data_IF_359910434854
#
_entry.id   IF_359910434854
#
_cell.length_a   1.000
_cell.length_b   1.000
_cell.length_c   1.000
_cell.angle_alpha   90.00
_cell.angle_beta   90.00
_cell.angle_gamma   90.00
#
_symmetry.space_group_name_H-M   'P 1'
#
loop_
_entity.id
_entity.type
_entity.pdbx_description
1 polymer ?
#
# COMPACT_ATOMS: atom_id res chain seq x y z
N UNK A 1 -25.56 20.26 -11.85
CA UNK A 1 -24.91 19.46 -11.26
C UNK A 1 -23.27 19.87 -11.23
N UNK A 2 -23.07 20.25 -9.81
CA UNK A 2 -21.82 21.36 -9.49
C UNK A 2 -21.08 19.87 -8.86
N UNK A 3 -20.94 18.78 -9.05
CA UNK A 3 -19.93 18.16 -8.18
C UNK A 3 -18.22 17.83 -8.35
N UNK A 4 -18.09 19.11 -7.33
CA UNK A 4 -16.17 19.41 -7.75
C UNK A 4 -15.19 18.35 -7.56
N UNK A 5 -15.59 17.04 -6.82
CA UNK A 5 -15.04 16.68 -7.22
C UNK A 5 -14.93 15.53 -8.01
N UNK A 6 -15.87 15.50 -8.30
CA UNK A 6 -16.10 14.84 -9.91
C UNK A 6 -14.96 16.01 -11.27
N UNK A 7 -15.34 16.95 -11.05
CA UNK A 7 -15.29 18.20 -12.45
C UNK A 7 -13.13 17.97 -11.86
N UNK A 8 -12.69 17.85 -10.61
CA UNK A 8 -11.46 17.98 -10.81
C UNK A 8 -10.86 16.72 -11.07
N UNK A 9 -11.64 15.28 -10.44
CA UNK A 9 -10.82 14.07 -11.11
C UNK A 9 -10.95 13.91 -12.87
N UNK A 10 -12.08 14.52 -13.55
CA UNK A 10 -11.54 14.73 -14.68
C UNK A 10 -10.99 15.69 -15.15
N UNK A 11 -10.35 16.71 -14.56
CA UNK A 11 -9.31 18.14 -14.70
C UNK A 11 -7.76 17.68 -14.68
N UNK A 12 -7.85 16.58 -13.71
CA UNK A 12 -6.47 15.72 -13.07
C UNK A 12 -5.48 15.35 -14.42
N UNK A 13 -5.75 14.41 -15.86
CA UNK A 13 -5.25 14.80 -16.11
C UNK A 13 -4.78 15.51 -17.44
N UNK A 14 -5.58 16.71 -17.75
CA UNK A 14 -4.72 17.81 -18.57
C UNK A 14 -4.25 18.79 -17.86
N UNK A 15 -5.03 19.02 -16.51
CA UNK A 15 -3.46 19.70 -15.57
C UNK A 15 -2.75 19.20 -14.87
N UNK A 16 -2.20 17.80 -15.03
CA UNK A 16 -0.69 17.70 -15.83
C UNK A 16 -0.54 17.48 -16.96
N UNK A 17 -1.12 17.52 -18.24
CA UNK A 17 -0.48 17.42 -19.32
C UNK A 17 0.02 19.10 -19.37
N UNK A 18 -0.94 20.15 -18.70
CA UNK A 18 -0.56 21.28 -18.60
C UNK A 18 0.77 21.97 -18.36
N UNK A 19 0.79 21.32 -17.05
CA UNK A 19 2.02 21.38 -15.93
C UNK A 19 3.12 20.67 -17.27
N UNK A 20 3.23 19.37 -17.15
CA UNK A 20 4.04 18.72 -18.47
C UNK A 20 4.76 19.90 -19.19
N UNK A 21 3.97 20.20 -20.25
CA UNK A 21 3.92 21.31 -21.26
C UNK A 21 4.47 22.40 -20.75
N UNK A 22 4.53 23.40 -19.22
CA UNK A 22 5.20 24.31 -18.80
C UNK A 22 6.33 24.02 -18.44
N UNK A 23 6.55 23.10 -18.19
CA UNK A 23 7.75 22.44 -17.53
C UNK A 23 8.60 21.85 -18.35
N UNK A 24 8.29 21.54 -19.44
CA UNK A 24 8.68 21.36 -20.79
C UNK A 24 9.90 22.40 -21.48
N UNK A 25 8.38 23.51 -21.74
CA UNK A 25 9.23 25.13 -21.97
C UNK A 25 9.79 26.06 -21.18
N UNK A 26 9.70 25.25 -19.66
CA UNK A 26 10.88 26.20 -18.69
C UNK A 26 11.96 25.49 -18.49
N UNK A 27 12.27 24.50 -19.03
CA UNK A 27 13.49 23.50 -18.84
C UNK A 27 14.79 24.83 -18.45
N UNK A 28 15.32 24.29 -16.78
CA UNK A 28 16.05 25.30 -16.02
C UNK A 28 16.86 25.86 -16.87
N UNK A 29 18.07 26.72 -15.77
CA UNK A 29 18.94 27.05 -16.98
C UNK A 29 20.23 26.07 -17.55
N UNK A 30 20.04 24.61 -17.34
CA UNK A 30 20.94 23.50 -17.56
C UNK A 30 19.85 22.88 -19.06
N UNK A 31 18.87 23.48 -19.62
CA UNK A 31 18.17 23.07 -20.75
C UNK A 31 17.21 21.94 -20.29
N UNK A 32 17.87 21.01 -19.11
CA UNK A 32 17.23 19.33 -19.09
C UNK A 32 15.79 19.52 -18.47
N UNK A 33 15.30 18.61 -19.48
CA UNK A 33 13.59 18.25 -18.56
C UNK A 33 13.56 17.86 -17.07
N UNK A 34 12.20 17.96 -16.69
CA UNK A 34 12.56 17.63 -15.12
C UNK A 34 11.98 16.35 -15.13
N UNK A 35 11.07 16.09 -15.86
CA UNK A 35 10.26 14.92 -16.22
C UNK A 35 11.66 14.04 -16.96
N UNK A 36 11.66 12.86 -16.50
CA UNK A 36 12.28 11.42 -16.42
C UNK A 36 11.53 10.22 -16.78
N UNK A 37 11.91 9.31 -17.57
CA UNK A 37 11.26 7.66 -17.61
C UNK A 37 12.48 6.95 -17.93
N UNK A 38 11.97 5.52 -17.27
CA UNK A 38 12.83 4.65 -17.28
C UNK A 38 14.00 4.42 -16.08
N UNK A 39 13.81 4.96 -15.11
CA UNK A 39 15.21 5.03 -14.42
C UNK A 39 14.83 3.38 -13.88
N UNK A 40 15.88 3.04 -13.55
CA UNK A 40 16.19 1.84 -12.80
C UNK A 40 17.11 2.00 -11.46
N UNK A 41 18.13 2.87 -11.53
CA UNK A 41 18.65 3.85 -10.51
C UNK A 41 18.65 5.35 -10.39
N UNK A 42 19.29 5.81 -9.34
CA UNK A 42 19.05 7.31 -8.77
C UNK A 42 20.10 7.83 -9.79
N UNK A 43 19.42 8.63 -10.94
CA UNK A 43 20.52 8.91 -12.03
C UNK A 43 19.99 10.80 -12.25
N UNK A 44 19.43 11.60 -11.44
CA UNK A 44 18.59 12.60 -11.67
C UNK A 44 19.02 13.51 -10.92
N UNK A 45 20.31 13.49 -9.92
CA UNK A 45 20.53 14.90 -8.96
C UNK A 45 20.04 14.92 -7.85
N UNK A 46 19.63 16.33 -7.57
CA UNK A 46 19.39 16.65 -6.63
C UNK A 46 17.60 17.22 -7.27
N UNK A 47 16.65 15.93 -6.85
CA UNK A 47 14.79 16.18 -6.79
C UNK A 47 14.73 17.68 -5.64
N UNK A 48 14.21 19.30 -6.66
CA UNK A 48 14.21 19.68 -5.37
C UNK A 48 11.77 19.61 -5.66
N UNK A 49 11.86 19.91 -3.74
CA UNK A 49 10.46 19.55 -3.76
C UNK A 49 9.57 20.73 -3.87
N UNK A 50 9.87 21.67 -4.42
CA UNK A 50 8.99 22.56 -5.08
C UNK A 50 9.17 22.88 -6.28
N UNK A 51 8.86 22.93 -7.84
CA UNK A 51 9.29 23.50 -8.58
C UNK A 51 8.37 25.17 -9.09
N UNK A 52 8.93 26.15 -9.28
CA UNK A 52 8.02 27.27 -9.92
C UNK A 52 8.39 27.69 -10.94
N UNK A 53 7.40 27.82 -12.01
CA UNK A 53 7.27 27.90 -13.43
C UNK A 53 6.14 29.34 -13.04
N UNK A 54 6.01 30.18 -14.63
CA UNK A 54 5.12 31.26 -15.01
C UNK A 54 4.32 30.56 -16.31
N UNK A 55 3.32 30.53 -16.04
CA UNK A 55 2.10 30.15 -17.20
C UNK A 55 1.10 31.33 -17.45
N UNK A 56 1.65 32.01 -18.74
CA UNK A 56 0.37 33.66 -19.09
C UNK A 56 0.70 34.62 -18.00
N UNK A 57 1.91 34.74 -17.31
CA UNK A 57 2.13 35.78 -16.01
C UNK A 57 1.62 35.15 -14.97
N UNK A 58 1.20 34.17 -14.96
CA UNK A 58 0.80 33.59 -13.71
C UNK A 58 2.22 32.93 -12.92
N UNK A 59 2.37 32.84 -11.59
CA UNK A 59 2.92 31.75 -11.07
C UNK A 59 2.19 30.39 -11.11
N UNK A 60 3.01 29.25 -11.34
CA UNK A 60 2.13 27.73 -11.18
C UNK A 60 3.64 27.21 -10.12
N UNK A 61 2.94 26.72 -9.50
CA UNK A 61 3.95 25.33 -8.23
C UNK A 61 3.53 24.22 -8.84
N UNK A 62 4.62 23.47 -8.89
CA UNK A 62 4.61 22.01 -9.48
C UNK A 62 5.27 21.16 -8.10
N UNK A 63 4.96 19.76 -8.14
CA UNK A 63 5.31 19.28 -6.79
C UNK A 63 6.14 18.12 -7.64
N UNK A 64 7.46 17.82 -7.64
CA UNK A 64 7.97 16.80 -8.81
C UNK A 64 8.26 15.65 -7.87
N UNK A 65 8.03 14.57 -8.29
CA UNK A 65 7.95 13.19 -7.45
C UNK A 65 8.20 11.98 -8.14
N UNK A 66 9.20 11.33 -7.68
CA UNK A 66 9.62 9.53 -8.05
C UNK A 66 7.96 9.10 -8.69
N UNK A 67 8.18 8.16 -9.78
CA UNK A 67 6.25 7.46 -9.65
C UNK A 67 7.21 5.90 -10.12
N UNK A 68 6.07 4.92 -9.48
CA UNK A 68 6.43 3.36 -9.36
C UNK A 68 5.86 3.24 -10.96
N UNK A 69 6.52 2.64 -11.89
CA UNK A 69 6.21 2.38 -13.33
C UNK A 69 6.44 0.78 -13.54
N UNK A 70 6.25 0.10 -12.24
CA UNK A 70 6.89 -1.80 -12.35
C UNK A 70 8.37 -1.60 -12.28
N UNK A 71 8.77 -1.64 -13.65
CA UNK A 71 9.68 -2.16 -13.51
C UNK A 71 10.94 -0.91 -13.98
N UNK A 72 10.48 0.22 -14.29
CA UNK A 72 11.37 1.40 -13.77
C UNK A 72 10.56 2.56 -12.65
N UNK A 73 11.16 3.55 -12.84
CA UNK A 73 10.77 4.77 -12.02
C UNK A 73 10.74 5.89 -13.06
N UNK A 74 9.80 6.64 -12.78
CA UNK A 74 9.52 8.01 -13.69
C UNK A 74 9.98 8.81 -12.69
N UNK A 75 9.99 10.60 -13.22
CA UNK A 75 10.10 11.80 -12.60
C UNK A 75 8.84 12.27 -12.96
N UNK A 76 7.65 13.19 -12.51
CA UNK A 76 6.44 13.13 -13.09
C UNK A 76 6.26 14.43 -12.07
N UNK A 77 5.35 15.44 -12.45
CA UNK A 77 4.95 16.37 -11.89
C UNK A 77 3.15 16.38 -11.41
N UNK A 78 3.05 16.88 -10.08
CA UNK A 78 1.94 16.96 -9.32
C UNK A 78 1.68 18.19 -8.78
N UNK A 79 0.09 18.35 -8.65
CA UNK A 79 -0.35 19.75 -8.56
C UNK A 79 -0.78 20.09 -7.04
N UNK A 80 0.06 18.99 -6.13
CA UNK A 80 -0.24 19.11 -4.66
C UNK A 80 0.57 17.76 -3.47
N UNK A 81 1.33 19.02 -3.15
CA UNK A 81 2.00 17.98 -1.90
C UNK A 81 2.08 16.70 -1.32
N UNK A 82 0.47 16.50 -1.22
CA UNK A 82 -0.08 15.25 -0.85
C UNK A 82 -0.43 13.94 -1.94
N UNK A 83 -0.25 15.07 -3.20
CA UNK A 83 0.41 13.52 -4.29
C UNK A 83 1.51 12.98 -4.72
N UNK A 84 2.48 14.28 -4.49
CA UNK A 84 3.76 14.22 -4.48
C UNK A 84 4.43 13.45 -3.18
N UNK A 85 4.12 13.36 -2.20
CA UNK A 85 4.33 12.55 -1.22
C UNK A 85 4.25 11.38 -0.86
N UNK A 86 3.04 10.78 -1.47
CA UNK A 86 2.61 9.38 -2.19
C UNK A 86 2.92 8.91 -2.83
N UNK A 87 3.18 9.62 -4.50
CA UNK A 87 4.14 9.28 -5.41
C UNK A 87 5.64 8.82 -4.70
N UNK A 88 5.74 9.96 -4.21
CA UNK A 88 7.73 10.05 -4.04
C UNK A 88 8.03 8.60 -2.87
N UNK A 89 6.58 8.31 -2.38
CA UNK A 89 7.07 7.44 -1.48
C UNK A 89 7.48 5.85 -2.03
N UNK A 90 6.18 5.42 -3.26
CA UNK A 90 6.29 4.72 -3.93
C UNK A 90 7.41 4.59 -4.53
N UNK A 91 7.45 5.69 -5.64
CA UNK A 91 8.93 5.70 -6.54
C UNK A 91 9.87 5.24 -6.04
N UNK A 92 10.20 5.77 -4.64
CA UNK A 92 11.62 5.27 -3.72
C UNK A 92 11.48 3.79 -3.61
N UNK A 93 10.54 3.49 -2.81
CA UNK A 93 10.63 2.13 -2.56
C UNK A 93 10.74 0.88 -3.94
N UNK A 94 10.48 1.58 -4.87
CA UNK A 94 10.49 0.97 -6.35
C UNK A 94 11.99 0.95 -6.24
N UNK A 95 12.38 1.84 -6.77
CA UNK A 95 13.81 2.23 -7.21
C UNK A 95 14.82 1.23 -5.85
N UNK A 96 14.74 1.66 -4.77
CA UNK A 96 15.36 0.56 -3.91
C UNK A 96 15.21 -1.35 -4.24
N UNK A 97 13.40 -1.15 -4.65
CA UNK A 97 13.68 -2.60 -5.15
C UNK A 97 13.97 -3.07 -6.08
N UNK A 98 14.00 -2.40 -6.87
CA UNK A 98 15.18 -2.35 -8.16
C UNK A 98 16.57 -2.77 -8.34
N UNK A 99 17.11 -2.00 -7.06
CA UNK A 99 18.49 -2.25 -7.18
C UNK A 99 19.26 -3.32 -5.86
N UNK A 100 17.74 -4.48 -5.43
CA UNK A 100 17.70 -5.17 -4.47
C UNK A 100 18.88 -6.54 -5.47
N UNK A 101 19.76 -6.55 -5.04
CA UNK A 101 20.12 -8.10 -5.68
C UNK A 101 19.54 -9.29 -5.63
N UNK A 102 19.06 -9.43 -4.15
CA UNK A 102 18.11 -11.26 -4.18
C UNK A 102 16.80 -10.23 -3.67
N UNK A 103 15.97 -11.27 -4.62
CA UNK A 103 14.26 -11.00 -4.27
C UNK A 103 14.15 -11.71 -2.68
N UNK A 104 13.49 -10.44 -1.97
CA UNK A 104 13.52 -11.23 -0.73
C UNK A 104 12.07 -12.37 -0.91
N UNK A 105 11.13 -11.69 -1.45
CA UNK A 105 9.84 -12.67 -1.74
C UNK A 105 10.31 -13.86 -2.38
N UNK A 106 11.33 -14.39 -3.11
CA UNK A 106 11.57 -14.95 -3.64
C UNK A 106 12.80 -16.14 -3.27
N UNK A 107 13.35 -15.10 -2.14
CA UNK A 107 14.10 -15.60 -0.78
C UNK A 107 13.31 -16.59 0.14
N UNK A 108 12.42 -15.99 0.90
CA UNK A 108 11.49 -16.68 1.73
C UNK A 108 10.96 -17.68 0.62
N UNK A 109 10.34 -17.90 -0.40
CA UNK A 109 9.63 -18.67 -1.01
C UNK A 109 10.65 -19.90 -0.66
N UNK A 110 11.76 -20.35 -1.24
CA UNK A 110 12.81 -21.03 -1.32
C UNK A 110 12.69 -21.79 0.08
N UNK A 111 12.68 -21.19 1.09
CA UNK A 111 12.82 -21.50 2.59
C UNK A 111 11.82 -22.12 2.86
N UNK A 112 10.80 -21.86 2.55
CA UNK A 112 9.19 -22.92 2.92
C UNK A 112 9.23 -24.42 2.20
N UNK A 113 8.90 -25.19 3.41
CA UNK A 113 8.16 -26.16 3.10
C UNK A 113 6.95 -26.33 1.95
N UNK A 114 6.67 -27.51 1.57
CA UNK A 114 5.87 -27.62 0.49
C UNK A 114 4.62 -27.41 1.61
N UNK A 115 4.42 -27.60 2.37
CA UNK A 115 3.12 -27.68 3.41
C UNK A 115 2.84 -26.19 4.04
N UNK A 116 3.84 -25.58 4.05
CA UNK A 116 3.75 -24.33 4.73
C UNK A 116 3.02 -23.32 3.29
N UNK A 117 3.85 -24.57 2.02
CA UNK A 117 3.50 -23.18 0.84
C UNK A 117 1.81 -23.84 1.15
N UNK A 118 1.77 -24.91 1.02
CA UNK A 118 -0.06 -25.67 0.85
C UNK A 118 -1.06 -24.85 1.57
N UNK A 119 -0.23 -24.18 3.06
CA UNK A 119 -1.44 -23.29 4.11
C UNK A 119 -1.85 -22.18 3.68
N UNK A 120 -0.53 -21.81 3.03
CA UNK A 120 -0.65 -20.63 2.21
C UNK A 120 -1.74 -20.37 0.48
N UNK A 121 -1.73 -22.07 0.25
CA UNK A 121 -2.49 -21.25 -0.82
C UNK A 121 -3.50 -20.52 -1.37
N UNK A 122 -4.60 -20.53 -0.02
CA UNK A 122 -5.74 -20.01 0.31
C UNK A 122 -5.40 -18.69 0.94
N UNK A 123 -4.84 -18.01 0.19
CA UNK A 123 -4.79 -16.26 0.11
C UNK A 123 -5.62 -15.37 -0.78
N UNK A 124 -5.50 -14.07 0.25
CA UNK A 124 -6.96 -13.53 -0.87
C UNK A 124 -5.77 -12.52 -2.17
N UNK A 125 -4.35 -12.85 -1.94
CA UNK A 125 -3.43 -12.16 -3.28
C UNK A 125 -3.68 -13.23 -4.20
N UNK A 126 -4.30 -14.33 -4.48
CA UNK A 126 -4.24 -15.43 -5.54
C UNK A 126 -3.05 -16.18 -6.01
N UNK A 127 -1.74 -16.13 -4.87
CA UNK A 127 -0.92 -16.21 -5.64
C UNK A 127 -0.06 -16.24 -4.15
N UNK A 128 0.79 -16.95 -3.65
CA UNK A 128 1.78 -17.11 -2.88
C UNK A 128 2.86 -16.22 -3.01
N UNK A 129 3.49 -16.24 -4.43
CA UNK A 129 4.64 -15.04 -4.93
C UNK A 129 4.05 -13.76 -4.81
N UNK A 130 2.59 -13.38 -4.82
CA UNK A 130 2.09 -12.22 -4.67
C UNK A 130 2.12 -11.74 -3.26
N UNK A 131 2.20 -12.64 -2.48
CA UNK A 131 1.60 -12.57 -0.81
C UNK A 131 3.19 -12.28 -0.34
N UNK A 132 3.85 -13.07 -0.77
CA UNK A 132 5.31 -12.53 -0.50
C UNK A 132 6.00 -11.27 -1.06
N UNK A 133 5.60 -10.96 -2.25
CA UNK A 133 5.92 -9.47 -2.39
C UNK A 133 5.28 -8.57 -1.50
N UNK A 134 4.06 -8.81 -1.11
CA UNK A 134 3.20 -7.63 -0.26
C UNK A 134 4.11 -7.37 1.11
N UNK A 135 4.36 -8.48 1.36
CA UNK A 135 4.85 -8.43 2.81
C UNK A 135 6.50 -8.03 2.66
N UNK A 136 7.18 -8.09 1.23
CA UNK A 136 8.83 -7.67 1.21
C UNK A 136 8.28 -5.97 0.89
N UNK A 137 6.97 -5.74 0.21
CA UNK A 137 6.77 -4.37 -0.22
C UNK A 137 6.71 -3.57 1.25
N UNK A 138 6.14 -4.12 1.84
CA UNK A 138 5.45 -3.79 3.63
C UNK A 138 6.88 -3.69 4.15
N UNK A 139 7.50 -4.56 4.60
CA UNK A 139 8.89 -4.30 5.19
C UNK A 139 9.55 -3.17 4.59
N UNK A 140 9.65 -3.31 3.27
CA UNK A 140 10.72 -1.40 2.46
C UNK A 140 9.98 -0.42 3.22
N UNK A 141 8.43 -0.38 2.90
CA UNK A 141 7.60 0.88 3.43
C UNK A 141 8.25 0.63 5.01
N UNK A 142 8.64 -0.16 6.08
CA UNK A 142 8.91 -0.29 7.16
C UNK A 142 10.30 0.43 7.55
N UNK A 143 11.55 -0.04 7.06
CA UNK A 143 12.79 0.44 6.57
C UNK A 143 13.07 2.08 6.31
N UNK A 144 12.31 2.59 5.25
CA UNK A 144 12.15 3.79 4.88
C UNK A 144 11.57 4.39 5.39
N UNK A 145 10.38 4.42 6.61
CA UNK A 145 10.33 5.23 7.76
C UNK A 145 10.85 4.73 8.73
N UNK A 146 11.58 3.91 9.25
CA UNK A 146 12.19 3.85 10.12
C UNK A 146 13.26 4.90 9.94
N UNK A 147 13.97 4.83 8.33
CA UNK A 147 15.44 5.90 8.42
C UNK A 147 15.01 7.07 8.06
N UNK A 148 14.02 7.55 8.01
CA UNK A 148 13.85 8.93 7.95
C UNK A 148 12.66 9.46 6.45
N UNK A 149 12.21 8.31 6.11
CA UNK A 149 11.80 8.71 4.67
C UNK A 149 11.99 8.57 3.30
N UNK A 150 11.17 9.10 2.31
CA UNK A 150 11.62 9.03 1.06
C UNK A 150 13.37 10.34 0.86
N UNK A 151 13.90 9.84 0.06
CA UNK A 151 15.17 10.73 -0.78
C UNK A 151 15.23 11.39 -1.50
N UNK A 152 15.33 12.53 -1.31
CA UNK A 152 15.37 13.48 -2.56
C UNK A 152 16.52 13.95 -3.28
N UNK A 153 17.67 13.41 -2.77
CA UNK A 153 19.27 13.85 -3.39
C UNK A 153 19.59 11.98 -3.73
N UNK A 154 20.76 12.19 -4.66
CA UNK A 154 21.18 10.57 -4.64
C UNK A 154 22.62 10.31 -3.80
N UNK A 155 22.86 10.92 -2.81
CA UNK A 155 23.90 10.91 -1.55
C UNK A 155 22.70 10.47 -0.26
N UNK A 156 21.32 11.00 -0.16
CA UNK A 156 20.20 10.66 0.46
C UNK A 156 20.06 8.91 0.38
N UNK A 157 19.47 9.10 -0.78
CA UNK A 157 19.10 7.53 -1.65
C UNK A 157 20.03 6.36 -1.38
N UNK A 158 21.34 6.61 -1.61
CA UNK A 158 22.72 6.17 -1.22
C UNK A 158 22.57 5.51 0.19
N UNK A 159 22.44 6.36 1.29
CA UNK A 159 22.69 6.24 2.59
C UNK A 159 21.42 5.54 2.45
N UNK A 160 19.79 5.72 2.43
CA UNK A 160 18.69 4.99 2.83
C UNK A 160 18.96 3.38 2.16
N UNK A 161 19.29 3.05 0.89
CA UNK A 161 19.53 2.26 0.22
C UNK A 161 19.73 1.35 0.88
N UNK A 162 21.51 1.66 1.14
CA UNK A 162 22.34 0.52 2.12
C UNK A 162 21.85 0.12 3.45
N UNK A 163 21.01 1.19 4.34
CA UNK A 163 20.15 0.85 5.40
C UNK A 163 19.32 0.27 5.23
N UNK A 164 18.20 0.16 4.61
CA UNK A 164 16.75 -0.84 3.92
C UNK A 164 17.53 -2.21 3.44
N UNK A 165 18.53 -2.28 2.40
CA UNK A 165 19.01 -3.55 2.00
C UNK A 165 19.35 -4.10 3.21
N UNK A 166 20.00 -3.98 3.94
CA UNK A 166 21.21 -4.86 5.25
C UNK A 166 19.65 -5.35 5.85
N UNK A 167 18.90 -4.99 6.12
CA UNK A 167 17.34 -5.52 6.68
C UNK A 167 16.20 -6.09 6.41
N UNK A 168 16.22 -5.73 5.15
CA UNK A 168 14.87 -6.18 3.95
C UNK A 168 14.63 -7.58 4.30
N UNK A 169 15.67 -8.56 3.75
CA UNK A 169 15.42 -9.77 3.73
C UNK A 169 14.88 -10.34 4.99
N UNK A 170 15.87 -9.84 6.14
CA UNK A 170 15.06 -10.55 7.17
C UNK A 170 13.57 -10.03 8.06
N UNK A 171 13.65 -8.93 7.58
CA UNK A 171 11.95 -8.44 7.83
C UNK A 171 11.26 -9.10 7.17
N UNK A 172 11.53 -9.27 5.63
CA UNK A 172 10.54 -9.84 4.97
C UNK A 172 10.21 -11.27 5.61
N UNK A 173 11.57 -12.14 5.82
CA UNK A 173 10.76 -13.59 6.82
C UNK A 173 10.02 -13.13 7.45
N UNK A 174 10.26 -12.39 8.77
CA UNK A 174 10.04 -12.41 9.99
C UNK A 174 8.14 -11.64 9.65
N UNK A 175 8.14 -11.09 8.63
CA UNK A 175 6.45 -10.80 8.27
C UNK A 175 5.65 -11.65 7.60
N UNK A 176 6.40 -12.76 7.02
CA UNK A 176 5.89 -13.68 6.32
C UNK A 176 5.37 -14.69 7.59
N UNK A 177 6.03 -15.00 8.45
CA UNK A 177 5.90 -15.80 10.09
C UNK A 177 4.25 -15.01 10.39
N UNK A 178 4.57 -13.67 11.00
CA UNK A 178 3.22 -12.97 11.49
C UNK A 178 2.06 -13.02 9.89
N UNK A 179 2.61 -13.05 8.94
CA UNK A 179 0.98 -12.80 8.03
C UNK A 179 0.45 -14.41 7.70
N UNK A 180 1.78 -15.47 7.84
CA UNK A 180 1.18 -16.89 8.33
C UNK A 180 0.33 -17.05 9.36
N UNK A 181 0.29 -16.39 10.79
CA UNK A 181 -0.97 -16.61 11.60
C UNK A 181 -1.92 -15.71 11.48
N UNK A 182 -1.84 -14.45 10.43
CA UNK A 182 -3.09 -13.70 10.48
C UNK A 182 -3.88 -14.53 9.22
N UNK A 183 -3.48 -15.21 8.32
CA UNK A 183 -3.80 -16.00 7.60
C UNK A 183 -4.88 -17.08 7.94
N UNK A 184 -4.28 -17.60 9.02
CA UNK A 184 -5.14 -19.05 9.93
C UNK A 184 -6.02 -18.39 9.92
N UNK A 185 -6.04 -17.76 11.08
CA UNK A 185 -6.87 -16.71 11.56
C UNK A 185 -7.97 -16.51 10.73
N UNK A 186 -7.40 -15.63 9.92
CA UNK A 186 -8.82 -15.14 8.82
C UNK A 186 -9.35 -16.60 8.23
N UNK A 187 -8.67 -17.58 7.70
CA UNK A 187 -9.40 -18.89 7.45
C UNK A 187 -10.33 -19.31 8.41
N UNK A 188 -9.81 -19.25 10.15
CA UNK A 188 -10.45 -20.42 10.58
C UNK A 188 -11.95 -19.11 10.41
N UNK A 189 -12.28 -18.38 10.99
CA UNK A 189 -13.30 -17.32 10.30
C UNK A 189 -14.20 -17.50 9.16
N UNK A 190 -13.40 -17.85 8.01
CA UNK A 190 -14.22 -18.44 6.77
C UNK A 190 -14.78 -19.63 6.92
N UNK A 191 -14.06 -20.54 7.47
CA UNK A 191 -14.67 -21.84 7.70
C UNK A 191 -15.67 -21.74 8.49
N UNK A 192 -15.49 -20.99 9.53
CA UNK A 192 -17.11 -20.74 10.58
C UNK A 192 -18.41 -20.06 10.20
N UNK A 193 -17.52 -18.93 9.18
CA UNK A 193 -19.20 -18.78 8.54
C UNK A 193 -19.43 -19.24 7.25
N UNK A 194 -18.71 -20.19 6.89
CA UNK A 194 -19.38 -21.48 6.27
C UNK A 194 -19.86 -22.50 7.05
N UNK A 195 -20.02 -22.34 8.36
CA UNK A 195 -20.95 -23.57 8.94
C UNK A 195 -22.21 -23.04 9.65
N UNK A 196 -22.16 -21.64 9.84
CA UNK A 196 -23.24 -20.71 10.33
C UNK A 196 -24.22 -20.60 9.26
N UNK A 197 -25.54 -21.78 8.74
CA UNK A 197 -26.40 -21.30 7.91
C UNK A 197 -27.69 -21.61 8.70
N UNK A 198 -27.74 -20.27 9.36
CA UNK A 198 -28.95 -20.02 10.12
C UNK A 198 -29.52 -18.81 8.89
N UNK A 199 -31.38 -18.64 8.98
CA UNK A 199 -31.89 -17.66 8.17
C UNK A 199 -31.79 -16.71 8.85
N UNK A 200 -32.15 -16.60 9.99
CA UNK A 200 -32.03 -15.48 11.19
C UNK A 200 -30.84 -14.77 11.23
N UNK A 201 -30.05 -15.29 10.79
CA UNK A 201 -28.64 -14.73 10.89
C UNK A 201 -27.41 -14.03 9.68
N UNK A 202 -28.51 -14.42 7.99
CA UNK A 202 -27.98 -14.06 7.24
C UNK A 202 -27.42 -12.40 7.18
N UNK A 203 -27.99 -11.47 7.99
CA UNK A 203 -27.67 -10.29 8.15
C UNK A 203 -26.24 -10.10 8.62
N UNK A 204 -26.17 -10.74 9.95
CA UNK A 204 -24.82 -10.57 10.71
C UNK A 204 -23.76 -11.27 10.45
N UNK A 205 -23.74 -12.57 9.15
CA UNK A 205 -23.19 -13.47 8.26
C UNK A 205 -22.47 -12.67 7.43
N UNK A 206 -23.47 -11.77 6.71
CA UNK A 206 -23.26 -10.79 5.52
C UNK A 206 -22.03 -9.67 6.04
N UNK A 207 -22.41 -9.14 7.28
CA UNK A 207 -21.72 -8.27 7.92
C UNK A 207 -20.41 -8.60 8.34
N UNK A 208 -20.36 -9.97 9.24
CA UNK A 208 -18.84 -10.14 9.20
C UNK A 208 -17.96 -10.58 8.02
N UNK A 209 -18.96 -11.20 6.75
CA UNK A 209 -17.96 -11.16 5.98
C UNK A 209 -17.67 -9.75 5.30
N UNK A 210 -18.25 -9.06 5.02
CA UNK A 210 -18.09 -7.99 4.19
C UNK A 210 -16.81 -7.15 5.35
N UNK A 211 -16.72 -7.42 6.79
CA UNK A 211 -15.51 -6.90 7.53
C UNK A 211 -14.33 -7.57 7.64
N UNK A 212 -14.14 -8.83 6.90
CA UNK A 212 -13.19 -10.07 6.93
C UNK A 212 -12.96 -9.48 5.39
N UNK A 213 -14.04 -9.24 4.53
CA UNK A 213 -12.93 -8.42 2.81
C UNK A 213 -12.23 -7.08 3.35
N UNK A 214 -12.72 -6.28 3.90
CA UNK A 214 -11.94 -4.99 4.41
C UNK A 214 -10.72 -5.13 5.31
N UNK A 215 -10.56 -6.58 6.26
CA UNK A 215 -9.57 -6.27 6.75
C UNK A 215 -8.61 -6.92 5.91
N UNK A 216 -8.76 -8.28 4.95
CA UNK A 216 -7.85 -9.27 4.22
C UNK A 216 -8.13 -9.06 2.70
N UNK A 217 -8.01 -7.90 2.24
CA UNK A 217 -8.32 -8.07 0.73
C UNK A 217 -6.80 -8.31 0.16
N UNK A 218 -6.49 -7.92 -1.19
CA UNK A 218 -5.31 -8.36 -2.07
C UNK A 218 -4.60 -6.77 -1.57
N UNK A 219 -3.08 -7.19 -0.98
CA UNK A 219 -2.57 -6.28 -0.17
C UNK A 219 -2.84 -5.63 0.87
N UNK A 220 -3.05 -6.80 1.79
CA UNK A 220 -3.16 -6.05 2.75
C UNK A 220 -2.56 -5.91 4.09
N UNK A 221 -0.93 -6.60 3.89
CA UNK A 221 0.06 -6.19 4.37
C UNK A 221 0.78 -5.06 4.53
N UNK A 222 0.80 -4.55 3.15
CA UNK A 222 0.99 -3.46 2.80
C UNK A 222 -0.08 -2.15 3.14
N UNK A 223 -1.44 -2.79 3.11
CA UNK A 223 -2.29 -1.71 3.13
C UNK A 223 -2.42 -1.54 4.85
N UNK A 224 -2.18 -2.46 5.70
CA UNK A 224 -2.27 -2.06 6.81
C UNK A 224 -0.78 -1.76 7.54
N UNK A 225 0.14 -2.03 6.99
CA UNK A 225 1.41 -1.63 7.21
C UNK A 225 1.98 -2.36 8.77
N UNK A 226 3.44 -3.05 8.45
CA UNK A 226 3.59 -4.13 9.80
C UNK A 226 3.93 -3.62 11.24
N UNK A 227 3.70 -2.14 11.46
CA UNK A 227 3.23 -1.79 12.70
C UNK A 227 1.97 -1.95 13.45
N UNK A 228 0.90 -2.43 12.55
CA UNK A 228 -0.67 -2.71 12.72
C UNK A 228 -0.96 -3.93 12.64
N UNK A 229 -0.27 -5.12 12.02
CA UNK A 229 -0.20 -6.51 12.09
C UNK A 229 -0.85 -6.80 13.40
N UNK A 230 -0.53 -6.89 13.78
CA UNK A 230 -0.90 -7.33 15.35
C UNK A 230 -2.45 -6.73 15.76
N UNK A 231 -2.35 -5.28 15.48
CA UNK A 231 -4.44 -5.03 15.35
C UNK A 231 -5.17 -5.66 14.37
N UNK A 232 -4.68 -5.85 13.69
CA UNK A 232 -5.23 -7.36 12.27
C UNK A 232 -5.30 -8.14 12.94
N UNK A 233 -4.47 -9.05 13.81
CA UNK A 233 -5.00 -9.93 14.65
C UNK A 233 -5.93 -9.78 15.40
N UNK A 234 -6.02 -9.36 16.29
CA UNK A 234 -7.12 -8.72 17.20
C UNK A 234 -8.17 -8.51 16.60
N UNK A 235 -8.16 -8.01 15.41
CA UNK A 235 -9.78 -7.89 14.43
C UNK A 235 -10.25 -9.06 14.29
N UNK A 236 -8.99 -10.39 13.73
CA UNK A 236 -9.58 -11.44 12.80
C UNK A 236 -10.22 -12.59 14.31
N UNK A 237 -9.72 -11.98 15.44
CA UNK A 237 -9.91 -12.77 17.04
C UNK A 237 -11.10 -12.26 17.29
N UNK A 238 -11.67 -11.27 16.96
CA UNK A 238 -12.94 -10.83 17.37
C UNK A 238 -13.70 -11.17 16.36
N UNK A 239 -13.78 -11.16 15.67
CA UNK A 239 -14.79 -11.67 14.59
C UNK A 239 -14.64 -12.82 14.89
N UNK A 240 -13.88 -14.35 14.78
CA UNK A 240 -14.10 -15.30 15.09
C UNK A 240 -14.66 -15.75 16.34
N UNK A 241 -14.47 -14.92 17.06
CA UNK A 241 -15.56 -15.20 18.82
C UNK A 241 -16.25 -14.09 18.42
N UNK A 242 -17.24 -13.29 17.72
CA UNK A 242 -18.43 -13.09 17.21
C UNK A 242 -18.96 -14.01 16.77
N UNK A 243 -18.62 -15.05 15.78
CA UNK A 243 -19.21 -15.78 15.20
C UNK A 243 -19.11 -17.01 15.79
N UNK A 244 -18.40 -17.09 17.23
CA UNK A 244 -18.68 -18.91 17.84
C UNK A 244 -20.57 -17.77 18.76
N UNK A 245 -19.95 -17.07 19.29
CA UNK A 245 -21.21 -16.66 20.05
C UNK A 245 -22.42 -16.54 19.50
N UNK A 246 -22.20 -16.08 18.11
CA UNK A 246 -23.55 -15.70 17.28
C UNK A 246 -24.80 -16.40 17.41
N UNK A 247 -24.49 -18.05 17.16
CA UNK A 247 -25.47 -19.01 17.12
C UNK A 247 -25.97 -18.68 18.49
N UNK A 248 -25.63 -19.13 19.64
CA UNK A 248 -26.58 -18.86 20.65
C UNK A 248 -26.78 -17.21 21.25
N UNK A 249 -26.71 -16.40 20.42
CA UNK A 249 -26.32 -14.82 21.29
C UNK A 249 -26.95 -14.29 19.87
N UNK A 250 -28.33 -14.51 18.95
CA UNK A 250 -28.94 -13.83 17.54
C UNK A 250 -29.15 -12.50 17.89
N UNK A 251 -29.95 -12.09 19.00
CA UNK A 251 -30.80 -10.64 19.11
C UNK A 251 -29.27 -10.10 19.71
N UNK A 252 -28.50 -10.33 20.40
CA UNK A 252 -27.56 -9.15 21.26
C UNK A 252 -26.78 -9.41 20.25
N UNK A 253 -26.08 -10.12 19.06
CA UNK A 253 -25.39 -9.90 17.88
C UNK A 253 -25.99 -8.91 17.08
N UNK A 254 -26.76 -9.07 16.57
CA UNK A 254 -27.94 -7.74 15.92
C UNK A 254 -28.23 -6.61 16.23
N UNK A 255 -28.11 -6.31 17.89
CA UNK A 255 -28.48 -5.17 18.09
C UNK A 255 -27.15 -4.29 18.19
N UNK A 256 -25.74 -5.11 18.57
CA UNK A 256 -24.33 -4.40 18.85
C UNK A 256 -24.03 -4.24 17.05
N UNK A 257 -24.57 -4.89 15.99
CA UNK A 257 -24.21 -5.09 14.43
C UNK A 257 -25.11 -3.48 14.16
N UNK A 258 -26.00 -3.52 14.70
CA UNK A 258 -27.17 -2.50 14.23
C UNK A 258 -26.06 -0.74 14.82
N UNK A 259 -25.69 -1.13 15.93
CA UNK A 259 -25.23 0.00 16.80
C UNK A 259 -23.78 0.51 16.02
N UNK A 260 -23.26 -0.70 15.75
CA UNK A 260 -21.86 -0.19 15.03
C UNK A 260 -22.28 0.53 13.32
N UNK A 261 -23.30 0.02 12.73
CA UNK A 261 -23.65 0.52 11.10
C UNK A 261 -23.80 2.31 11.55
N UNK A 262 -24.72 2.48 12.14
CA UNK A 262 -25.25 3.75 12.99
C UNK A 262 -23.88 4.62 13.07
N UNK A 263 -23.01 4.20 13.92
CA UNK A 263 -21.66 4.93 14.37
C UNK A 263 -20.63 5.43 12.91
N UNK A 264 -21.05 4.44 12.01
CA UNK A 264 -20.30 4.08 10.60
C UNK A 264 -21.04 5.51 9.82
N UNK A 265 -22.29 5.20 9.88
CA UNK A 265 -22.69 6.46 8.97
C UNK A 265 -23.27 7.66 9.48
N UNK A 266 -22.49 8.21 10.53
CA UNK A 266 -22.11 9.44 11.14
C UNK A 266 -20.71 10.09 10.86
N UNK A 267 -19.41 9.04 10.32
CA UNK A 267 -18.76 9.52 9.96
C UNK A 267 -17.93 8.80 8.29
#
# INVERSE_FOLDING_TARGET
DKDLEALKLRLRPKARQALSKAAAATAGPSGESIERSGLTDWTIGTLNKVFETRRAGQPVKAYPALVDQGDTVAVRLFDTEAEQQQAMWRGTRRLIMLNIPVNPAKFASDRLSNQQKLALSRNPHGSVQALFEDCATAAADRLIAAHGGPAWDEKAFRTLYDKVRADLVDLTVRTIDQVQQILAAWQACERRLKSTNSLALVANVTDVREQLARLVPPGFVTATGLRRLPDLMRYLVAADRRLQQMPTAVQRDTTRMEKVHEMQDEY
#
